data_IF_520902116281
#
_entry.id   IF_520902116281
#
_cell.length_a   1.000
_cell.length_b   1.000
_cell.length_c   1.000
_cell.angle_alpha   90.00
_cell.angle_beta   90.00
_cell.angle_gamma   90.00
#
_symmetry.space_group_name_H-M   'P 1'
#
loop_
_entity.id
_entity.type
_entity.pdbx_description
1 polymer ?
#
# COMPACT_ATOMS: atom_id res chain seq x y z
N UNK A 1 -15.31 -7.28 15.52
CA UNK A 1 -15.75 -8.31 14.41
C UNK A 1 -16.24 -7.26 12.96
N UNK A 2 -16.46 -5.98 13.04
CA UNK A 2 -17.12 -5.17 12.69
C UNK A 2 -15.89 -4.67 11.29
N UNK A 3 -15.09 -4.33 11.80
CA UNK A 3 -13.85 -3.65 10.77
C UNK A 3 -13.34 -4.62 9.70
N UNK A 4 -13.78 -6.02 9.53
CA UNK A 4 -13.14 -6.64 9.05
C UNK A 4 -14.03 -6.47 7.89
N UNK A 5 -15.43 -6.74 8.32
CA UNK A 5 -16.48 -6.55 6.99
C UNK A 5 -16.15 -4.83 6.44
N UNK A 6 -15.90 -3.98 6.83
CA UNK A 6 -15.46 -2.75 6.67
C UNK A 6 -14.42 -2.44 5.75
N UNK A 7 -13.40 -3.58 5.80
CA UNK A 7 -12.28 -3.31 4.63
C UNK A 7 -12.30 -4.03 3.57
N UNK A 8 -13.02 -5.65 3.90
CA UNK A 8 -13.34 -5.82 3.01
C UNK A 8 -14.51 -5.03 1.56
N UNK A 9 -15.52 -4.19 2.15
CA UNK A 9 -16.09 -3.48 1.46
C UNK A 9 -15.47 -1.81 0.91
N UNK A 10 -14.47 -1.92 1.41
CA UNK A 10 -13.74 -0.66 1.06
C UNK A 10 -12.54 -1.15 0.04
N UNK A 11 -12.40 -2.37 0.28
CA UNK A 11 -11.56 -3.13 -1.17
C UNK A 11 -12.22 -3.13 -2.46
N UNK A 12 -13.85 -3.41 -2.27
CA UNK A 12 -14.53 -3.51 -3.20
C UNK A 12 -14.06 -2.62 -4.65
N UNK A 13 -14.45 -1.11 -3.87
CA UNK A 13 -14.39 0.08 -4.76
C UNK A 13 -13.34 -0.12 -5.83
N UNK A 14 -11.85 -0.24 -5.17
CA UNK A 14 -10.77 0.15 -6.09
C UNK A 14 -10.80 -1.01 -7.35
N UNK A 15 -11.11 -2.67 -6.54
CA UNK A 15 -11.01 -3.31 -7.19
C UNK A 15 -11.76 -3.46 -8.70
N UNK A 16 -13.25 -3.33 -8.39
CA UNK A 16 -14.47 -3.12 -9.32
C UNK A 16 -13.67 -1.69 -10.49
N UNK A 17 -13.24 -0.79 -9.61
CA UNK A 17 -12.43 0.38 -10.66
C UNK A 17 -11.69 -0.33 -11.73
N UNK A 18 -10.58 -0.98 -11.24
CA UNK A 18 -9.55 -1.81 -11.68
C UNK A 18 -10.13 -2.25 -13.00
N UNK A 19 -11.51 -3.36 -12.70
CA UNK A 19 -11.50 -4.20 -13.25
C UNK A 19 -12.80 -3.55 -14.47
N UNK A 20 -13.12 -2.36 -14.24
CA UNK A 20 -13.87 -1.61 -15.31
C UNK A 20 -13.14 -1.07 -16.04
N UNK A 21 -11.86 -0.09 -15.59
CA UNK A 21 -10.89 0.28 -16.10
C UNK A 21 -10.41 -1.08 -17.40
N UNK A 22 -9.79 -2.07 -17.07
CA UNK A 22 -9.54 -2.84 -18.09
C UNK A 22 -10.48 -3.50 -18.59
N UNK A 23 -11.59 -3.78 -18.93
CA UNK A 23 -12.50 -3.61 -19.82
C UNK A 23 -12.66 -2.56 -20.43
N UNK A 24 -13.03 -1.17 -19.84
CA UNK A 24 -12.81 -0.10 -21.10
C UNK A 24 -12.08 0.42 -21.92
N UNK A 25 -10.66 0.20 -21.24
CA UNK A 25 -9.21 0.59 -21.74
C UNK A 25 -8.76 -0.96 -21.72
N UNK A 26 -8.88 -1.38 -23.31
CA UNK A 26 -8.85 -2.70 -23.76
C UNK A 26 -6.95 -2.34 -24.11
N UNK A 27 -6.23 -2.65 -23.36
CA UNK A 27 -4.88 -2.83 -23.87
C UNK A 27 -4.51 -3.48 -25.00
N UNK A 28 -4.32 -3.11 -25.61
CA UNK A 28 -3.81 -3.72 -27.27
C UNK A 28 -2.22 -3.28 -27.59
N UNK A 29 -1.63 -3.91 -26.92
CA UNK A 29 -0.55 -4.10 -27.07
C UNK A 29 0.71 -2.72 -26.72
N UNK A 30 0.55 -2.67 -25.22
CA UNK A 30 1.23 -2.02 -24.10
C UNK A 30 2.53 -2.80 -24.34
N UNK A 31 3.20 -2.73 -24.89
CA UNK A 31 4.85 -3.32 -24.52
C UNK A 31 5.28 -2.64 -23.02
N UNK A 32 5.38 -3.37 -22.17
CA UNK A 32 5.86 -2.44 -20.82
C UNK A 32 7.47 -1.96 -21.35
N UNK A 33 7.35 -0.55 -21.10
CA UNK A 33 8.20 -0.05 -21.11
C UNK A 33 8.95 0.26 -19.78
N UNK A 34 9.83 -0.22 -19.41
CA UNK A 34 10.68 -0.31 -18.32
C UNK A 34 10.75 1.04 -17.75
N UNK A 35 10.36 1.89 -16.52
CA UNK A 35 10.99 3.30 -16.58
C UNK A 35 12.53 3.59 -16.36
N UNK A 36 12.86 4.04 -17.14
CA UNK A 36 14.15 4.59 -17.07
C UNK A 36 14.47 4.83 -15.52
N UNK A 37 15.27 3.93 -15.09
CA UNK A 37 15.66 4.22 -13.31
C UNK A 37 17.05 5.21 -13.78
N UNK A 38 16.87 5.82 -13.04
CA UNK A 38 18.21 6.94 -12.43
C UNK A 38 19.50 5.65 -12.16
N UNK A 39 19.98 5.45 -12.62
CA UNK A 39 21.30 5.29 -12.66
C UNK A 39 22.32 5.72 -11.02
N UNK A 40 22.02 5.16 -10.51
CA UNK A 40 22.57 5.56 -8.80
C UNK A 40 23.67 4.91 -8.95
N UNK A 41 24.85 5.68 -8.99
CA UNK A 41 26.16 5.12 -8.79
C UNK A 41 26.71 5.23 -6.99
N UNK A 42 26.16 6.21 -5.87
CA UNK A 42 26.80 6.50 -5.23
C UNK A 42 25.33 6.63 -3.55
N UNK A 43 25.63 6.58 -2.70
CA UNK A 43 24.69 7.02 -1.86
C UNK A 43 24.00 8.05 -1.68
N UNK A 44 25.68 9.32 -1.86
CA UNK A 44 25.06 10.67 -2.27
C UNK A 44 24.06 10.99 -3.36
N UNK A 45 24.40 10.10 -4.28
CA UNK A 45 22.93 10.74 -5.32
C UNK A 45 21.59 9.88 -4.83
N UNK A 46 21.88 8.87 -4.24
CA UNK A 46 20.34 8.20 -3.64
C UNK A 46 19.74 9.51 -2.78
N UNK A 47 20.50 9.66 -1.97
CA UNK A 47 19.75 11.63 -0.53
C UNK A 47 19.58 12.43 -1.59
N UNK A 48 19.98 12.53 -3.02
CA UNK A 48 19.79 13.60 -3.68
C UNK A 48 18.45 13.69 -4.36
N UNK A 49 18.35 12.03 -5.02
CA UNK A 49 16.83 12.06 -5.34
C UNK A 49 15.95 11.47 -4.48
N UNK A 50 16.22 11.35 -3.41
CA UNK A 50 15.30 11.55 -1.82
C UNK A 50 14.83 12.39 -1.79
N UNK A 51 15.96 13.80 -2.05
CA UNK A 51 15.53 15.54 -1.24
C UNK A 51 14.39 15.56 -2.73
N UNK A 52 15.05 15.54 -4.02
CA UNK A 52 14.27 15.91 -4.69
C UNK A 52 12.82 15.71 -4.79
N UNK A 53 12.88 14.27 -4.91
CA UNK A 53 11.76 13.85 -5.03
C UNK A 53 10.37 13.37 -3.62
N UNK A 54 10.95 13.86 -2.47
CA UNK A 54 10.25 14.65 -1.08
C UNK A 54 8.93 15.31 -1.20
N UNK A 55 9.29 16.46 -2.13
CA UNK A 55 8.12 17.35 -2.02
C UNK A 55 6.75 17.27 -2.78
N UNK A 56 7.25 16.50 -3.92
CA UNK A 56 6.16 15.80 -4.45
C UNK A 56 5.57 14.82 -4.53
N UNK A 57 5.93 13.97 -3.08
CA UNK A 57 5.16 12.98 -2.76
C UNK A 57 4.82 13.47 -1.24
N UNK A 58 4.94 14.97 -1.03
CA UNK A 58 4.09 15.10 0.41
C UNK A 58 3.10 16.23 -0.24
N UNK A 59 3.39 16.71 -1.83
CA UNK A 59 1.93 16.85 -2.66
C UNK A 59 0.82 16.21 -3.03
N UNK A 60 1.40 15.03 -3.36
CA UNK A 60 0.90 13.99 -3.62
C UNK A 60 -0.16 13.18 -2.33
N UNK A 61 0.38 13.26 -1.35
CA UNK A 61 -0.29 12.29 0.00
C UNK A 61 -0.94 13.49 0.08
N UNK A 62 -0.84 14.48 0.65
CA UNK A 62 -1.59 15.57 1.07
C UNK A 62 -3.07 15.72 0.00
N UNK A 63 -2.96 15.65 -1.46
CA UNK A 63 -4.19 15.63 -1.97
C UNK A 63 -4.62 14.45 -1.88
N UNK A 64 -3.88 12.97 -1.57
CA UNK A 64 -4.73 12.07 -1.47
C UNK A 64 -5.67 11.69 -0.04
N UNK A 65 -5.06 12.61 0.75
CA UNK A 65 -5.80 12.73 2.41
C UNK A 65 -6.88 13.66 1.99
N UNK A 66 -6.82 14.63 1.34
CA UNK A 66 -7.79 15.97 1.29
C UNK A 66 -9.42 15.28 1.84
N UNK A 67 -9.73 14.69 0.75
CA UNK A 67 -11.03 13.71 0.56
C UNK A 67 -11.56 13.21 1.92
N UNK A 68 -10.36 12.31 2.08
CA UNK A 68 -10.71 11.62 3.91
C UNK A 68 -10.90 12.64 4.85
N UNK A 69 -10.21 13.99 4.65
CA UNK A 69 -10.04 15.07 6.23
C UNK A 69 -11.35 15.75 5.52
N UNK A 70 -11.95 16.15 4.48
CA UNK A 70 -13.37 16.58 4.20
C UNK A 70 -14.61 15.84 4.45
N UNK A 71 -14.46 14.79 4.13
CA UNK A 71 -15.55 13.63 4.80
C UNK A 71 -15.63 13.84 5.57
N UNK A 72 -14.40 13.73 6.86
CA UNK A 72 -14.57 13.19 8.29
C UNK A 72 -15.13 14.91 8.92
N UNK A 73 -14.32 16.25 8.75
CA UNK A 73 -14.60 17.53 8.79
C UNK A 73 -16.17 17.53 8.57
N UNK A 74 -16.74 17.16 7.41
CA UNK A 74 -18.53 16.98 7.42
C UNK A 74 -19.42 16.28 8.31
N UNK A 75 -18.43 15.36 8.94
CA UNK A 75 -19.45 13.84 9.71
C UNK A 75 -18.72 14.80 10.73
N UNK A 76 -17.97 15.89 11.38
CA UNK A 76 -17.81 15.87 12.39
C UNK A 76 -18.76 17.04 13.01
N UNK A 77 -19.11 18.02 11.91
CA UNK A 77 -19.97 19.06 12.18
C UNK A 77 -21.70 18.67 12.36
N UNK A 78 -22.08 17.30 11.16
CA UNK A 78 -23.16 17.29 10.72
C UNK A 78 -23.91 15.68 12.04
N UNK A 79 -23.04 14.82 12.42
CA UNK A 79 -23.38 13.37 13.67
C UNK A 79 -22.77 13.66 14.37
N UNK A 80 -21.04 13.53 14.29
CA UNK A 80 -20.38 13.38 15.61
C UNK A 80 -20.09 14.42 17.04
N UNK A 81 -20.08 15.23 16.90
CA UNK A 81 -20.04 16.26 17.28
C UNK A 81 -18.52 16.33 18.85
N UNK A 82 -17.72 15.43 18.29
CA UNK A 82 -17.06 14.83 18.91
C UNK A 82 -16.48 15.92 19.95
N UNK A 83 -15.50 15.65 21.04
CA UNK A 83 -14.90 16.57 21.94
C UNK A 83 -13.78 16.97 21.04
N UNK A 84 -13.43 18.12 21.72
CA UNK A 84 -11.98 18.46 21.23
C UNK A 84 -11.02 17.83 21.40
N UNK A 85 -10.83 16.84 22.10
CA UNK A 85 -9.90 15.95 22.74
C UNK A 85 -9.69 14.94 21.87
N UNK A 86 -10.70 14.04 21.85
CA UNK A 86 -11.14 12.82 21.08
C UNK A 86 -10.37 13.50 19.30
N UNK A 87 -10.72 15.30 19.36
CA UNK A 87 -10.06 15.28 17.29
C UNK A 87 -8.94 15.52 17.67
N UNK A 88 -8.46 16.44 18.75
CA UNK A 88 -7.11 16.30 19.28
C UNK A 88 -6.31 15.29 18.60
N UNK A 89 -6.76 14.25 19.59
CA UNK A 89 -6.25 12.57 19.00
C UNK A 89 -6.34 12.21 17.38
N UNK A 90 -7.12 12.46 16.80
CA UNK A 90 -7.40 11.92 15.58
C UNK A 90 -7.05 13.40 14.94
N UNK A 91 -6.46 14.24 14.69
CA UNK A 91 -5.12 15.43 14.31
C UNK A 91 -3.86 14.79 14.22
N UNK A 92 -3.42 14.66 15.45
CA UNK A 92 -2.20 13.92 15.86
C UNK A 92 -2.10 12.80 14.65
N UNK A 93 -2.75 11.62 15.25
CA UNK A 93 -2.77 10.50 14.41
C UNK A 93 -2.77 10.76 12.87
N UNK A 94 -3.58 11.52 12.48
CA UNK A 94 -3.36 12.28 10.90
C UNK A 94 -2.11 12.62 10.41
N UNK A 95 -1.28 13.29 11.31
CA UNK A 95 0.14 14.07 11.19
C UNK A 95 0.61 12.92 11.04
N UNK A 96 0.88 11.80 11.94
CA UNK A 96 1.59 10.99 11.93
C UNK A 96 1.49 9.70 10.86
N UNK A 97 0.68 9.55 10.83
CA UNK A 97 0.12 8.85 9.27
C UNK A 97 0.38 9.61 8.23
N UNK A 98 0.49 10.80 7.93
CA UNK A 98 0.37 11.44 7.15
C UNK A 98 2.44 11.55 6.65
N UNK A 99 3.33 11.92 7.24
CA UNK A 99 4.37 11.77 7.70
C UNK A 99 5.21 10.30 7.44
N UNK A 100 3.99 9.43 8.14
CA UNK A 100 4.71 7.78 7.51
C UNK A 100 4.53 7.78 6.12
N UNK A 101 3.34 7.94 5.39
CA UNK A 101 3.07 7.89 4.23
C UNK A 101 4.02 8.35 3.05
N UNK A 102 4.51 9.82 3.46
CA UNK A 102 5.37 10.31 3.12
C UNK A 102 6.56 9.88 2.93
N UNK A 103 7.39 9.26 4.22
CA UNK A 103 9.02 8.77 3.87
C UNK A 103 8.67 7.32 3.50
N UNK A 104 7.70 6.61 3.27
CA UNK A 104 6.97 5.25 3.21
C UNK A 104 7.44 5.36 1.72
N UNK A 105 6.35 6.05 1.14
CA UNK A 105 6.54 5.97 -0.62
C UNK A 105 7.26 6.61 -1.11
N UNK A 106 8.16 7.81 -0.72
CA UNK A 106 9.74 8.87 -1.09
C UNK A 106 10.44 7.09 -0.60
N UNK A 107 10.62 6.90 -0.02
CA UNK A 107 11.70 5.50 0.71
C UNK A 107 11.21 4.38 -0.66
N UNK A 108 10.58 3.74 -0.87
CA UNK A 108 9.32 2.48 -2.13
C UNK A 108 10.09 3.12 -3.26
N UNK A 109 9.76 4.14 -3.30
CA UNK A 109 9.41 4.90 -5.01
C UNK A 109 10.93 4.75 -5.21
N UNK A 110 11.65 5.45 -4.32
CA UNK A 110 13.69 6.31 -4.41
C UNK A 110 14.20 5.25 -4.40
N UNK A 111 14.25 3.93 -3.74
CA UNK A 111 14.67 3.00 -3.53
C UNK A 111 14.53 1.78 -4.12
N UNK A 112 13.57 1.16 -2.89
CA UNK A 112 12.94 -0.07 -3.65
C UNK A 112 12.37 -0.67 -5.02
N UNK A 113 11.67 0.07 -5.69
CA UNK A 113 11.59 0.03 -7.22
C UNK A 113 12.33 0.46 -8.15
N UNK A 114 13.53 0.92 -8.15
CA UNK A 114 14.57 0.54 -8.72
C UNK A 114 15.37 -0.48 -8.64
N UNK A 115 15.82 -0.66 -7.15
CA UNK A 115 16.49 -2.18 -7.16
C UNK A 115 15.57 -3.25 -7.18
N UNK A 116 14.16 -3.38 -7.35
CA UNK A 116 13.13 -4.37 -7.43
C UNK A 116 13.68 -4.25 -9.36
N UNK A 117 13.49 -3.32 -10.09
CA UNK A 117 13.48 -3.30 -11.54
C UNK A 117 14.28 -3.89 -12.27
N UNK A 118 16.01 -3.62 -11.07
CA UNK A 118 16.98 -4.07 -11.35
C UNK A 118 17.25 -5.36 -11.35
N UNK A 119 16.65 -5.93 -10.14
CA UNK A 119 16.94 -7.08 -10.04
C UNK A 119 15.87 -8.15 -10.70
N UNK A 120 14.83 -7.52 -11.16
CA UNK A 120 14.18 -8.55 -12.23
C UNK A 120 14.42 -8.69 -13.52
N UNK A 121 15.08 -7.37 -13.92
CA UNK A 121 16.23 -7.30 -15.31
C UNK A 121 17.08 -8.41 -15.45
N UNK A 122 17.96 -8.14 -14.36
CA UNK A 122 19.44 -9.52 -13.71
C UNK A 122 18.55 -11.21 -14.19
N UNK A 123 17.27 -10.99 -13.43
CA UNK A 123 16.97 -11.95 -13.37
C UNK A 123 16.29 -12.89 -14.70
N UNK A 124 15.82 -12.10 -15.54
CA UNK A 124 14.84 -11.99 -16.72
C UNK A 124 16.24 -12.26 -18.06
N UNK A 125 17.11 -11.97 -18.03
CA UNK A 125 18.33 -11.90 -18.71
C UNK A 125 19.03 -13.35 -18.36
N UNK A 126 19.26 -14.08 -17.39
CA UNK A 126 19.38 -15.33 -16.70
C UNK A 126 19.40 -16.48 -17.24
N UNK A 127 20.00 -17.54 -17.85
CA UNK A 127 19.05 -18.92 -18.44
C UNK A 127 18.60 -19.79 -17.28
N UNK A 128 18.26 -19.25 -16.44
CA UNK A 128 17.84 -19.91 -15.53
C UNK A 128 16.19 -18.76 -15.05
N UNK A 129 15.43 -18.58 -16.21
CA UNK A 129 14.10 -17.71 -16.10
C UNK A 129 12.96 -18.55 -14.84
N UNK A 130 13.52 -19.81 -14.73
CA UNK A 130 12.43 -20.28 -14.48
C UNK A 130 12.58 -20.17 -12.75
N UNK A 131 13.92 -19.76 -12.11
CA UNK A 131 13.59 -19.73 -10.86
C UNK A 131 12.74 -18.16 -9.96
N UNK A 132 12.55 -17.28 -11.06
CA UNK A 132 11.77 -16.10 -10.67
C UNK A 132 10.55 -17.00 -9.98
N UNK A 133 10.15 -17.81 -10.64
CA UNK A 133 8.51 -18.41 -9.96
C UNK A 133 8.65 -18.65 -8.70
N UNK A 134 9.68 -19.80 -8.76
CA UNK A 134 9.52 -20.40 -6.47
C UNK A 134 10.09 -18.58 -5.90
N UNK A 135 11.14 -17.76 -6.35
CA UNK A 135 11.10 -16.52 -5.56
C UNK A 135 10.25 -15.29 -5.24
N UNK A 136 8.94 -15.56 -6.80
CA UNK A 136 7.91 -14.91 -6.30
C UNK A 136 6.98 -15.37 -5.35
N UNK A 137 7.03 -16.72 -5.36
CA UNK A 137 6.04 -17.33 -4.54
C UNK A 137 6.67 -17.34 -2.90
N UNK A 138 7.58 -17.38 -2.79
CA UNK A 138 8.65 -17.00 -1.71
C UNK A 138 8.25 -15.47 -1.37
N UNK A 139 8.51 -14.72 -2.12
CA UNK A 139 8.09 -13.24 -1.74
C UNK A 139 6.38 -12.77 -1.65
N UNK A 140 5.50 -13.37 -2.50
CA UNK A 140 4.30 -13.57 -2.18
C UNK A 140 3.69 -14.09 -1.17
N UNK A 141 4.53 -15.26 -0.52
CA UNK A 141 3.92 -16.02 0.36
C UNK A 141 4.20 -14.97 1.87
N UNK A 142 5.40 -14.50 1.99
CA UNK A 142 5.88 -13.41 3.17
C UNK A 142 4.80 -12.01 2.77
N UNK A 143 4.49 -11.71 1.76
CA UNK A 143 4.00 -10.37 1.91
C UNK A 143 2.75 -10.48 2.44
N UNK A 144 1.74 -11.73 1.79
CA UNK A 144 0.72 -12.20 2.12
C UNK A 144 0.64 -12.09 4.23
N UNK A 145 1.79 -13.04 4.41
CA UNK A 145 2.08 -13.34 5.57
C UNK A 145 1.99 -12.31 6.40
N UNK A 146 2.62 -11.01 6.08
CA UNK A 146 2.97 -9.71 6.73
C UNK A 146 1.49 -8.74 6.77
N UNK A 147 0.81 -9.10 5.55
CA UNK A 147 -0.36 -8.41 5.86
C UNK A 147 -1.35 -8.10 7.17
N UNK A 148 -1.75 -7.13 7.69
CA UNK A 148 -2.57 -7.11 8.61
C UNK A 148 -3.62 -7.45 8.48
N UNK A 149 -4.81 -7.21 7.58
CA UNK A 149 -5.96 -8.08 6.93
C UNK A 149 -5.91 -9.97 7.26
N UNK A 150 -4.78 -10.36 6.90
CA UNK A 150 -4.76 -11.70 6.52
C UNK A 150 -4.40 -11.89 8.23
N UNK A 151 -3.91 -11.40 9.08
CA UNK A 151 -3.24 -11.55 10.80
C UNK A 151 -5.15 -11.88 11.12
N UNK A 152 -5.68 -10.82 11.11
CA UNK A 152 -6.83 -10.27 11.91
C UNK A 152 -7.95 -11.60 11.30
N UNK A 153 -7.85 -11.87 9.71
CA UNK A 153 -8.52 -12.95 9.22
C UNK A 153 -8.48 -14.33 10.17
N UNK A 154 -7.14 -14.97 10.04
CA UNK A 154 -6.70 -16.24 10.71
C UNK A 154 -6.75 -16.07 11.91
N UNK A 155 -6.81 -15.10 13.16
CA UNK A 155 -7.21 -14.74 14.18
C UNK A 155 -8.78 -14.97 14.47
N UNK A 156 -9.45 -14.84 13.61
CA UNK A 156 -11.14 -14.36 13.71
C UNK A 156 -11.61 -16.05 13.45
N UNK A 157 -10.88 -16.97 12.14
CA UNK A 157 -11.06 -18.13 11.91
C UNK A 157 -10.74 -19.40 12.84
N UNK A 158 -9.36 -19.05 13.75
CA UNK A 158 -9.32 -19.49 14.86
C UNK A 158 -9.92 -19.46 16.19
N UNK A 159 -9.92 -18.23 16.40
CA UNK A 159 -11.48 -18.23 17.87
C UNK A 159 -12.68 -18.45 17.24
N UNK A 160 -13.33 -19.17 15.90
CA UNK A 160 -14.19 -19.61 15.33
C UNK A 160 -14.22 -21.49 15.48
N UNK A 161 -13.16 -21.77 15.31
CA UNK A 161 -12.52 -22.93 15.38
C UNK A 161 -12.82 -23.45 16.67
N UNK A 162 -12.05 -22.62 17.62
CA UNK A 162 -12.08 -23.16 19.22
C UNK A 162 -13.27 -23.14 19.21
N UNK A 163 -14.50 -22.44 19.15
CA UNK A 163 -15.83 -22.14 19.97
C UNK A 163 -16.71 -23.13 19.14
N UNK A 164 -15.85 -24.00 17.92
CA UNK A 164 -16.88 -25.01 17.38
C UNK A 164 -16.26 -26.45 18.12
N UNK A 165 -15.16 -26.60 18.73
CA UNK A 165 -14.21 -27.51 18.98
C UNK A 165 -14.96 -27.93 20.53
N UNK A 166 -15.70 -29.43 20.46
CA UNK A 166 -16.46 -29.76 21.96
C UNK A 166 -15.27 -29.88 22.79
N UNK A 167 -15.07 -28.64 24.34
CA UNK A 167 -14.55 -28.94 25.04
C UNK A 167 -14.33 -30.37 25.73
N UNK A 168 -12.80 -31.21 25.80
CA UNK A 168 -13.24 -32.07 26.56
C UNK A 168 -13.32 -32.15 27.77
#
# INVERSE_FOLDING_TARGET
DDSFGLVAMCSIGPILAVLILGIVFRASDSTYIPPVLPEVSDSVELWQLFHVSLPTYLEEIAVSLLPIIVMFGIFQFVALHMDRRSLGRIAVGLAYTYVGLVLFLTGANVGFMPAGNYLGQVLAGQSFRWIIIPIGMLIGYFIVKAEPAVYVLNKQVEDCLLYTSPSP
#
